data_IF_741219819587
#
_entry.id   IF_741219819587
#
_cell.length_a   1.000
_cell.length_b   1.000
_cell.length_c   1.000
_cell.angle_alpha   90.00
_cell.angle_beta   90.00
_cell.angle_gamma   90.00
#
_symmetry.space_group_name_H-M   'P 1'
#
loop_
_entity.id
_entity.type
_entity.pdbx_description
1 polymer ?
#
# COMPACT_ATOMS: atom_id res chain seq x y z
N UNK A 1 10.59 -10.04 -1.56
CA UNK A 1 9.36 -9.16 -1.32
C UNK A 1 7.94 -10.39 -0.86
N UNK A 2 7.83 -11.14 0.60
CA UNK A 2 6.78 -11.61 0.86
C UNK A 2 6.12 -11.37 2.03
N UNK A 3 4.86 -11.36 1.72
CA UNK A 3 3.65 -10.21 2.68
C UNK A 3 1.99 -11.54 2.04
N UNK A 4 1.11 -11.26 2.75
CA UNK A 4 -0.18 -11.40 2.74
C UNK A 4 -0.47 -10.22 2.13
N UNK A 5 -0.85 -9.52 1.51
CA UNK A 5 -1.02 -8.49 0.91
C UNK A 5 -2.85 -8.81 0.02
N UNK A 6 -3.53 -7.91 -0.24
CA UNK A 6 -4.46 -7.51 -1.59
C UNK A 6 -4.88 -5.97 -1.77
N UNK A 7 -6.16 -6.24 -2.61
CA UNK A 7 -6.92 -4.97 -2.27
C UNK A 7 -7.64 -4.74 -1.30
N UNK A 8 -9.06 -3.83 -0.96
CA UNK A 8 -9.67 -3.39 -0.06
C UNK A 8 -10.55 -4.74 0.08
N UNK A 9 -10.89 -5.63 -1.15
CA UNK A 9 -11.49 -7.07 -0.90
C UNK A 9 -10.93 -8.21 -0.28
N UNK A 10 -9.82 -8.05 0.06
CA UNK A 10 -8.94 -9.08 0.81
C UNK A 10 -8.13 -8.15 2.11
N UNK A 11 -8.73 -7.09 2.28
CA UNK A 11 -7.73 -6.01 3.58
C UNK A 11 -8.78 -6.01 4.70
N UNK A 12 -10.17 -5.50 4.23
CA UNK A 12 -10.99 -4.93 4.92
C UNK A 12 -12.10 -5.67 4.99
N UNK A 13 -12.24 -7.17 4.87
CA UNK A 13 -13.66 -7.96 4.73
C UNK A 13 -13.29 -8.54 6.64
N UNK A 14 -12.24 -8.37 6.69
CA UNK A 14 -11.94 -8.99 8.52
C UNK A 14 -11.68 -10.93 7.91
N UNK A 15 -11.56 -11.49 7.41
CA UNK A 15 -11.42 -12.69 6.79
C UNK A 15 -10.47 -13.23 6.92
N UNK A 16 -9.13 -12.35 6.37
CA UNK A 16 -7.56 -12.57 6.71
C UNK A 16 -7.05 -12.49 7.69
N UNK A 17 -7.28 -11.17 8.84
CA UNK A 17 -6.93 -10.65 9.44
C UNK A 17 -5.86 -11.63 10.55
N UNK A 18 -6.19 -12.52 10.94
CA UNK A 18 -5.16 -13.74 11.99
C UNK A 18 -3.75 -13.85 10.93
N UNK A 19 -4.09 -14.26 9.74
CA UNK A 19 -3.01 -15.14 9.12
C UNK A 19 -2.24 -13.70 7.99
N UNK A 20 -2.91 -12.18 7.96
CA UNK A 20 -2.27 -11.49 8.07
C UNK A 20 -1.07 -11.04 8.97
N UNK A 21 -1.93 -10.59 9.95
CA UNK A 21 -0.88 -10.52 11.48
C UNK A 21 0.06 -11.62 11.36
N UNK A 22 -0.38 -12.72 11.58
CA UNK A 22 0.55 -14.17 11.91
C UNK A 22 1.70 -14.51 11.07
N UNK A 23 1.50 -14.37 9.72
CA UNK A 23 2.12 -14.53 8.17
C UNK A 23 3.92 -13.44 8.29
N UNK A 24 2.80 -12.11 8.19
CA UNK A 24 3.89 -11.20 7.86
C UNK A 24 5.01 -11.06 9.51
N UNK A 25 3.92 -10.71 10.28
CA UNK A 25 4.75 -10.30 11.42
C UNK A 25 6.22 -12.06 11.69
N UNK A 26 5.47 -12.80 11.72
CA UNK A 26 6.35 -14.23 11.75
C UNK A 26 7.82 -14.10 10.52
N UNK A 27 7.40 -13.49 9.53
CA UNK A 27 8.34 -13.33 8.09
C UNK A 27 9.43 -12.48 8.93
N UNK A 28 8.90 -10.88 9.56
CA UNK A 28 10.08 -10.41 9.91
C UNK A 28 10.74 -10.31 10.71
N UNK A 29 10.03 -10.79 11.97
CA UNK A 29 11.32 -11.60 13.18
C UNK A 29 11.95 -12.53 12.84
N UNK A 30 11.59 -13.47 11.96
CA UNK A 30 12.60 -14.25 11.86
C UNK A 30 13.75 -13.91 11.23
N UNK A 31 13.42 -13.09 9.76
CA UNK A 31 14.33 -12.26 8.62
C UNK A 31 15.31 -11.69 10.00
N UNK A 32 14.73 -10.68 10.97
CA UNK A 32 15.84 -9.42 11.56
C UNK A 32 16.46 -10.93 12.62
N UNK A 33 16.22 -11.79 12.93
CA UNK A 33 16.84 -12.67 14.23
C UNK A 33 17.94 -13.14 13.38
N UNK A 34 17.75 -14.20 12.74
CA UNK A 34 18.89 -14.54 11.32
C UNK A 34 19.47 -13.57 10.64
N UNK A 35 19.41 -12.40 10.62
CA UNK A 35 20.66 -11.02 10.26
C UNK A 35 21.09 -10.60 11.36
N UNK A 36 20.43 -10.90 12.58
CA UNK A 36 21.36 -10.22 13.83
C UNK A 36 22.35 -11.46 13.96
N UNK A 37 22.22 -12.52 14.08
CA UNK A 37 22.94 -13.55 14.52
C UNK A 37 23.96 -14.12 13.29
N UNK A 38 23.51 -14.00 11.81
CA UNK A 38 24.49 -13.24 10.91
C UNK A 38 25.68 -13.30 10.93
N UNK A 39 25.20 -11.52 11.42
CA UNK A 39 26.39 -10.36 11.78
C UNK A 39 27.25 -10.93 13.17
N UNK A 40 26.22 -11.36 13.92
CA UNK A 40 27.09 -11.70 15.51
C UNK A 40 28.08 -12.95 14.42
N UNK A 41 28.30 -13.49 13.93
CA UNK A 41 28.58 -14.74 13.64
C UNK A 41 29.91 -14.49 12.60
N UNK A 42 29.68 -13.18 11.66
CA UNK A 42 30.57 -13.00 10.64
C UNK A 42 31.20 -11.75 11.21
N UNK A 43 30.92 -11.47 12.51
CA UNK A 43 31.50 -9.80 13.01
C UNK A 43 31.06 -9.05 11.63
N UNK A 44 30.51 -8.49 11.19
CA UNK A 44 30.07 -7.41 9.72
C UNK A 44 28.51 -7.31 10.14
N UNK A 45 28.21 -6.34 9.39
CA UNK A 45 26.87 -5.60 9.94
C UNK A 45 26.55 -4.59 8.42
N UNK A 46 27.43 -5.33 7.19
CA UNK A 46 27.02 -4.37 5.97
C UNK A 46 26.00 -4.93 4.80
N UNK A 47 24.71 -5.81 4.95
CA UNK A 47 23.34 -6.25 4.97
C UNK A 47 22.60 -5.29 5.12
N UNK A 48 22.63 -4.23 4.18
CA UNK A 48 21.31 -3.49 4.53
C UNK A 48 19.90 -3.91 4.48
N UNK A 49 18.97 -4.02 4.78
CA UNK A 49 17.65 -4.77 4.76
C UNK A 49 17.01 -3.62 4.40
N UNK A 50 15.87 -3.82 3.41
CA UNK A 50 14.47 -3.09 2.97
C UNK A 50 13.30 -3.44 3.31
N UNK A 51 12.46 -2.85 3.89
CA UNK A 51 11.08 -3.21 4.64
C UNK A 51 10.19 -2.36 3.58
N UNK A 52 9.15 -3.07 2.93
CA UNK A 52 8.16 -2.72 2.53
C UNK A 52 6.87 -2.45 3.29
N UNK A 53 6.87 -0.85 3.91
CA UNK A 53 5.57 -0.53 4.72
C UNK A 53 4.73 0.15 3.87
N UNK A 54 3.65 0.64 4.20
CA UNK A 54 2.47 0.68 3.51
C UNK A 54 1.55 2.04 4.05
N UNK A 55 1.16 2.54 2.70
CA UNK A 55 0.23 3.98 3.85
C UNK A 55 -1.21 3.23 4.53
N UNK A 56 -1.27 2.35 4.73
CA UNK A 56 -2.16 1.61 5.36
C UNK A 56 -2.06 1.81 6.88
N UNK A 57 -0.34 2.19 7.30
CA UNK A 57 -0.08 2.34 8.41
C UNK A 57 -0.86 3.61 9.26
N UNK A 58 -0.94 4.83 8.23
CA UNK A 58 -1.06 5.99 9.04
C UNK A 58 -2.52 5.94 9.59
N UNK A 59 -3.25 6.69 10.45
CA UNK A 59 -4.13 6.56 10.79
C UNK A 59 -5.78 7.27 10.87
N UNK A 60 -6.26 6.50 10.50
CA UNK A 60 -7.94 6.31 9.66
C UNK A 60 -8.66 8.19 9.75
N UNK A 61 -8.34 8.54 10.79
CA UNK A 61 -8.72 9.89 11.23
C UNK A 61 -8.52 11.15 10.10
N UNK A 62 -6.66 10.97 9.96
CA UNK A 62 -6.17 11.86 8.96
C UNK A 62 -6.57 11.48 7.82
N UNK A 63 -7.65 10.66 7.15
CA UNK A 63 -8.30 9.86 6.00
C UNK A 63 -9.21 10.16 6.05
N UNK A 64 -10.03 10.63 6.64
CA UNK A 64 -11.92 10.85 6.26
C UNK A 64 -12.07 11.80 5.82
N UNK A 65 -11.38 12.82 5.23
CA UNK A 65 -11.55 13.96 4.24
C UNK A 65 -11.40 13.70 3.03
N UNK A 66 -11.91 13.17 2.24
CA UNK A 66 -11.35 12.59 0.86
C UNK A 66 -10.23 13.94 0.29
N UNK A 67 -10.54 14.85 -0.01
CA UNK A 67 -10.36 16.38 -0.57
C UNK A 67 -8.74 16.59 0.62
N UNK A 68 -8.28 16.22 1.94
CA UNK A 68 -7.62 17.16 1.78
C UNK A 68 -6.59 15.61 3.34
N UNK A 69 -6.63 14.52 2.86
CA UNK A 69 -6.02 13.62 3.88
C UNK A 69 -4.43 13.89 4.03
N UNK A 70 -4.29 13.48 5.49
CA UNK A 70 -2.86 13.70 6.10
C UNK A 70 -2.00 12.27 6.36
N UNK A 71 -0.90 12.04 4.80
CA UNK A 71 -0.41 11.29 4.94
C UNK A 71 1.03 11.50 5.41
N UNK A 72 1.39 12.73 5.29
CA UNK A 72 2.73 12.95 5.62
C UNK A 72 3.57 11.90 6.71
N UNK A 73 4.70 11.71 6.70
CA UNK A 73 5.79 10.78 7.84
C UNK A 73 5.50 11.42 9.12
N UNK A 74 5.23 12.42 9.55
CA UNK A 74 5.43 12.98 10.63
C UNK A 74 3.69 12.77 11.23
N UNK A 75 2.75 12.38 10.31
CA UNK A 75 1.43 12.20 10.98
C UNK A 75 1.28 10.92 11.15
N UNK A 76 1.82 10.09 11.50
CA UNK A 76 1.99 8.66 11.74
C UNK A 76 1.11 8.04 13.22
N UNK A 77 1.61 9.29 13.76
CA UNK A 77 1.12 9.13 15.40
C UNK A 77 0.06 10.41 15.77
N UNK A 78 -0.66 10.75 16.56
CA UNK A 78 -0.67 8.89 17.63
C UNK A 78 -1.75 8.02 16.57
N UNK A 79 -0.89 6.45 16.71
CA UNK A 79 -1.17 5.19 15.45
C UNK A 79 -2.95 4.90 15.65
N UNK A 80 -3.57 4.68 15.09
CA UNK A 80 -4.72 4.37 14.79
C UNK A 80 -5.53 3.85 12.68
N UNK A 81 -4.19 2.46 12.50
CA UNK A 81 -4.64 2.66 11.27
C UNK A 81 -6.11 1.98 11.29
N UNK A 82 -6.70 1.86 10.15
CA UNK A 82 -7.99 1.41 9.76
C UNK A 82 -7.93 -0.25 9.31
N UNK A 83 -7.44 -0.71 9.43
CA UNK A 83 -7.31 -2.21 9.30
C UNK A 83 -6.04 -2.76 10.22
N UNK A 84 -6.10 -4.30 10.22
CA UNK A 84 -5.16 -5.60 11.19
C UNK A 84 -4.01 -5.39 10.18
N UNK A 85 -4.05 -5.07 8.70
CA UNK A 85 -2.90 -4.95 7.95
C UNK A 85 -2.13 -3.75 8.35
N UNK A 86 -3.24 -2.28 8.57
CA UNK A 86 -2.01 -1.12 8.96
C UNK A 86 -1.23 -1.31 10.37
N UNK A 87 -1.99 -2.08 11.47
CA UNK A 87 -1.49 -2.22 12.45
C UNK A 87 -0.10 -3.05 12.51
N UNK A 88 0.14 -4.40 11.53
CA UNK A 88 1.00 -5.03 11.57
C UNK A 88 1.92 -4.28 10.38
N UNK A 89 1.95 -3.46 9.96
CA UNK A 89 2.89 -3.00 9.37
C UNK A 89 3.22 -1.97 10.32
N UNK A 90 2.76 -1.18 10.59
CA UNK A 90 2.99 -0.17 11.79
C UNK A 90 3.91 -1.15 12.84
N UNK A 91 3.66 -2.10 13.14
CA UNK A 91 4.61 -3.22 14.11
C UNK A 91 5.63 -2.93 13.82
N UNK A 92 5.32 -3.76 12.31
CA UNK A 92 7.25 -4.30 11.97
C UNK A 92 8.18 -3.09 11.75
N UNK A 93 7.22 -1.81 11.17
CA UNK A 93 8.57 -0.59 10.78
C UNK A 93 9.10 -0.11 12.17
N UNK A 94 8.22 -0.67 13.36
CA UNK A 94 8.72 -0.11 14.93
C UNK A 94 9.96 -0.96 15.41
N UNK A 95 9.46 -2.36 14.47
CA UNK A 95 10.10 -4.08 15.02
C UNK A 95 11.88 -3.41 14.50
N UNK A 96 12.27 -2.91 13.14
CA UNK A 96 12.98 -2.99 12.33
C UNK A 96 14.04 -1.73 12.71
N UNK A 97 13.15 -0.34 13.33
CA UNK A 97 14.03 0.42 13.61
C UNK A 97 14.48 0.09 14.72
N UNK A 98 14.02 -0.73 16.06
CA UNK A 98 14.12 -1.34 16.90
C UNK A 98 15.56 -2.31 17.19
N UNK A 99 15.44 -3.34 16.05
CA UNK A 99 17.13 -3.70 15.48
C UNK A 99 17.42 -2.73 15.27
N UNK A 100 17.30 -2.21 14.30
CA UNK A 100 18.79 -1.16 13.90
C UNK A 100 19.34 -0.13 15.10
N UNK A 101 18.41 0.55 16.16
CA UNK A 101 19.15 1.39 17.22
C UNK A 101 20.15 0.16 18.01
N UNK A 102 19.38 -1.27 18.43
CA UNK A 102 19.89 -1.97 19.28
C UNK A 102 20.90 -2.99 18.87
N UNK A 103 20.71 -3.25 17.45
CA UNK A 103 21.91 -4.11 16.60
C UNK A 103 22.98 -3.53 15.47
N UNK A 104 22.63 -2.34 15.31
CA UNK A 104 22.99 -1.39 14.22
C UNK A 104 22.92 -1.88 13.02
N UNK A 105 21.81 -2.52 12.72
CA UNK A 105 21.63 -3.08 10.96
C UNK A 105 21.21 -2.34 10.51
N UNK A 106 21.68 -1.93 9.18
CA UNK A 106 21.45 -0.74 8.35
C UNK A 106 19.80 -1.20 7.73
N UNK A 107 19.18 -0.41 7.67
CA UNK A 107 17.53 -0.49 7.17
C UNK A 107 17.21 0.83 6.68
N UNK A 108 16.60 0.28 5.84
CA UNK A 108 15.24 1.53 4.84
C UNK A 108 13.91 0.95 4.67
N UNK A 109 12.96 1.63 4.76
CA UNK A 109 11.23 1.64 5.23
C UNK A 109 10.55 2.28 4.15
N UNK A 110 9.99 1.70 3.03
CA UNK A 110 9.33 2.58 2.20
C UNK A 110 8.07 2.15 3.02
N UNK A 111 6.96 3.56 3.28
CA UNK A 111 5.74 2.93 3.20
C UNK A 111 5.07 3.39 1.88
N UNK A 112 4.81 3.09 1.11
CA UNK A 112 3.95 2.52 -0.23
C UNK A 112 2.56 3.08 -0.20
N UNK A 113 2.34 4.06 -1.27
CA UNK A 113 1.32 4.09 -1.48
C UNK A 113 0.53 3.46 -2.55
N UNK A 114 -0.50 3.94 -3.46
CA UNK A 114 -1.34 3.04 -4.05
C UNK A 114 -0.16 2.77 -5.26
N UNK A 115 0.26 1.58 -5.46
CA UNK A 115 1.16 1.27 -6.72
C UNK A 115 -0.02 0.44 -7.81
N UNK A 116 0.74 0.92 -9.05
CA UNK A 116 0.12 0.37 -9.98
C UNK A 116 1.27 0.02 -11.27
N UNK A 117 0.54 -1.01 -11.85
CA UNK A 117 1.40 -1.12 -13.28
C UNK A 117 0.98 -3.16 -14.14
N UNK A 118 1.75 -2.51 -15.26
CA UNK A 118 1.00 -4.09 -15.57
C UNK A 118 1.60 -5.28 -14.76
N UNK A 119 1.21 -6.65 -15.14
CA UNK A 119 1.59 -7.67 -14.90
C UNK A 119 0.66 -7.98 -13.27
N UNK A 120 0.19 -6.98 -12.50
CA UNK A 120 -0.16 -7.14 -11.45
C UNK A 120 -1.39 -7.79 -11.28
N UNK A 121 -2.47 -8.32 -10.40
CA UNK A 121 -2.90 -9.43 -10.06
C UNK A 121 -4.21 -8.94 -10.42
N UNK A 122 -5.01 -8.97 -11.05
CA UNK A 122 -6.00 -8.15 -11.41
C UNK A 122 -7.72 -8.71 -11.77
N UNK A 123 -7.64 -10.15 -11.33
CA UNK A 123 -8.99 -11.19 -10.98
C UNK A 123 -8.90 -11.89 -9.65
N UNK A 124 -9.13 -12.27 -9.08
CA UNK A 124 -9.43 -13.60 -7.82
C UNK A 124 -9.15 -12.90 -6.57
N UNK A 125 -10.09 -11.76 -5.89
CA UNK A 125 -10.24 -11.06 -4.70
C UNK A 125 -9.06 -10.24 -4.36
N UNK A 126 -7.87 -10.22 -5.19
CA UNK A 126 -6.56 -9.46 -4.41
C UNK A 126 -6.16 -8.38 -4.96
N UNK A 127 -7.02 -7.57 -6.11
CA UNK A 127 -7.36 -7.12 -7.30
C UNK A 127 -7.15 -5.48 -6.55
N UNK A 128 -6.28 -4.92 -6.68
CA UNK A 128 -6.29 -3.32 -6.49
C UNK A 128 -7.46 -2.43 -7.47
N UNK A 129 -7.84 -1.63 -7.17
CA UNK A 129 -8.64 -0.46 -8.03
C UNK A 129 -8.42 -0.47 -9.08
N UNK A 130 -7.13 0.28 -9.71
CA UNK A 130 -6.70 0.08 -11.22
C UNK A 130 -6.79 -1.19 -11.89
N UNK A 131 -6.20 -2.08 -11.36
CA UNK A 131 -6.37 -3.46 -12.14
C UNK A 131 -7.85 -4.28 -12.57
N UNK A 132 -8.98 -3.78 -11.14
CA UNK A 132 -10.20 -4.21 -11.07
C UNK A 132 -10.76 -3.34 -12.26
N UNK A 133 -10.66 -1.86 -12.14
CA UNK A 133 -11.35 -0.84 -13.05
C UNK A 133 -11.08 -1.66 -14.66
N UNK A 134 -9.93 -1.22 -14.61
CA UNK A 134 -9.26 -2.12 -16.17
C UNK A 134 -9.80 -2.99 -16.78
N UNK A 135 -9.78 -3.90 -16.02
CA UNK A 135 -10.15 -5.16 -16.04
C UNK A 135 -11.71 -5.19 -16.78
N UNK A 136 -12.93 -4.50 -15.68
CA UNK A 136 -14.20 -4.24 -15.84
C UNK A 136 -14.12 -3.68 -17.31
N UNK A 137 -13.96 -2.35 -17.30
CA UNK A 137 -13.86 -1.71 -18.66
C UNK A 137 -13.27 -2.43 -20.02
N UNK A 138 -12.40 -3.12 -19.89
CA UNK A 138 -12.05 -3.96 -20.98
C UNK A 138 -13.03 -4.76 -21.42
N UNK A 139 -13.88 -5.31 -20.26
CA UNK A 139 -14.72 -6.90 -20.22
C UNK A 139 -16.27 -5.94 -20.95
N UNK A 140 -16.72 -4.89 -20.57
CA UNK A 140 -17.49 -4.04 -20.87
C UNK A 140 -17.74 -3.91 -22.13
N UNK A 141 -18.85 -3.70 -23.46
CA UNK A 141 -19.20 -3.12 -24.08
C UNK A 141 -19.62 -1.92 -24.47
N UNK A 142 -19.45 -1.51 -25.40
CA UNK A 142 -19.57 0.45 -25.08
C UNK A 142 -21.03 0.24 -24.58
N UNK A 143 -21.43 2.02 -24.47
CA UNK A 143 -22.56 2.10 -23.49
C UNK A 143 -23.13 1.44 -22.28
N UNK A 144 -22.36 -0.18 -22.26
CA UNK A 144 -22.49 -0.67 -21.00
C UNK A 144 -22.03 -0.01 -19.35
N UNK A 145 -22.79 -0.75 -18.52
CA UNK A 145 -22.37 -0.05 -16.93
C UNK A 145 -21.34 -1.03 -16.19
N UNK A 146 -20.46 -0.44 -15.35
CA UNK A 146 -19.62 -1.27 -14.58
C UNK A 146 -20.21 -0.59 -13.28
N UNK A 147 -19.73 -1.70 -12.21
CA UNK A 147 -19.95 -1.80 -10.58
C UNK A 147 -19.18 -0.90 -10.32
N UNK A 148 -19.16 -0.27 -9.32
CA UNK A 148 -18.00 0.69 -8.20
C UNK A 148 -18.70 0.91 -6.66
N UNK A 149 -17.87 0.15 -6.41
CA UNK A 149 -18.24 0.61 -4.64
C UNK A 149 -18.18 1.80 -3.97
N UNK A 150 -19.02 2.14 -3.23
CA UNK A 150 -19.21 3.47 -2.62
C UNK A 150 -19.86 4.47 -3.35
N UNK A 151 -19.71 5.40 -3.26
CA UNK A 151 -20.50 6.94 -3.93
C UNK A 151 -19.20 6.92 -5.08
N UNK A 152 -18.17 6.14 -4.98
CA UNK A 152 -16.84 6.56 -5.88
C UNK A 152 -16.58 7.73 -5.85
N UNK A 153 -16.67 8.59 -4.96
CA UNK A 153 -15.90 9.71 -4.42
C UNK A 153 -14.71 9.54 -3.56
N UNK A 154 -14.16 8.83 -3.57
CA UNK A 154 -13.09 8.29 -2.43
C UNK A 154 -12.10 8.71 -3.66
N UNK A 155 -10.80 9.41 -2.90
CA UNK A 155 -9.93 9.69 -3.32
C UNK A 155 -8.20 8.97 -3.09
N UNK A 156 -7.66 8.69 -4.17
CA UNK A 156 -6.15 8.25 -4.32
C UNK A 156 -5.18 8.55 -4.89
N UNK A 157 -4.26 8.44 -4.30
CA UNK A 157 -3.09 8.82 -5.39
C UNK A 157 -2.32 7.62 -6.08
N UNK A 158 -1.93 7.43 -7.05
CA UNK A 158 -1.16 6.26 -8.05
C UNK A 158 -0.31 6.80 -8.53
N UNK A 159 0.79 6.22 -8.44
CA UNK A 159 2.24 5.85 -8.07
C UNK A 159 2.41 4.41 -9.67
N UNK A 160 2.91 5.35 -10.77
CA UNK A 160 3.31 4.13 -11.99
C UNK A 160 4.87 3.01 -10.99
N UNK A 161 4.62 1.83 -11.80
CA UNK A 161 5.88 0.80 -10.57
C UNK A 161 6.99 1.18 -11.56
N UNK A 162 7.55 1.58 -12.46
CA UNK A 162 8.58 2.38 -12.67
C UNK A 162 9.21 2.78 -11.67
N UNK A 163 8.49 4.55 -11.70
CA UNK A 163 9.00 5.38 -10.96
C UNK A 163 9.41 4.74 -9.35
N UNK A 164 8.12 3.90 -8.99
CA UNK A 164 8.24 2.86 -7.62
C UNK A 164 9.02 2.41 -7.26
N UNK A 165 10.06 1.74 -8.66
CA UNK A 165 11.07 0.93 -8.63
C UNK A 165 12.15 2.18 -8.66
N UNK A 166 12.16 2.82 -9.00
CA UNK A 166 13.38 4.10 -8.92
C UNK A 166 13.31 4.39 -8.31
N UNK A 167 12.39 4.81 -7.28
CA UNK A 167 12.67 5.57 -6.30
C UNK A 167 12.60 4.64 -4.67
N UNK A 168 12.42 3.15 -4.83
CA UNK A 168 13.23 2.29 -3.98
C UNK A 168 14.69 1.77 -4.08
N UNK A 169 14.87 1.83 -5.40
CA UNK A 169 16.55 2.15 -5.74
C UNK A 169 17.69 3.57 -5.07
N UNK A 170 16.70 4.01 -5.28
CA UNK A 170 17.22 5.68 -4.56
C UNK A 170 17.58 5.29 -3.26
N UNK A 171 16.05 4.72 -2.46
CA UNK A 171 16.22 4.51 -0.77
C UNK A 171 16.93 3.68 -0.23
N UNK A 172 17.06 2.48 -1.24
CA UNK A 172 18.37 1.48 -1.26
C UNK A 172 19.46 1.92 -0.57
N UNK A 173 20.03 2.34 -2.06
CA UNK A 173 21.53 3.65 -1.80
C UNK A 173 21.78 4.87 -1.35
N UNK A 174 20.06 5.14 -0.14
CA UNK A 174 20.97 6.83 0.50
C UNK A 174 21.26 5.53 1.90
N UNK A 175 21.53 6.34 2.87
CA UNK A 175 21.98 6.79 4.26
C UNK A 175 20.61 6.93 4.92
N UNK A 176 19.48 6.97 4.51
CA UNK A 176 18.02 7.19 5.02
C UNK A 176 17.58 6.41 5.95
N UNK A 177 17.59 6.27 7.07
CA UNK A 177 16.93 5.48 8.22
C UNK A 177 15.65 5.27 8.56
N UNK A 178 15.21 6.67 8.27
CA UNK A 178 13.96 6.94 8.56
C UNK A 178 12.74 6.39 7.83
N UNK A 179 11.14 6.23 7.84
CA UNK A 179 10.54 5.67 7.20
C UNK A 179 10.31 6.99 6.17
N UNK A 180 10.12 6.69 4.85
CA UNK A 180 9.63 7.58 3.96
C UNK A 180 8.67 7.35 3.10
N UNK A 181 7.78 8.00 2.57
CA UNK A 181 6.63 7.53 1.97
C UNK A 181 7.04 7.37 0.25
N UNK A 182 6.49 6.73 -0.26
CA UNK A 182 6.78 6.14 -1.92
C UNK A 182 5.67 6.79 -2.67
N UNK A 183 5.43 7.48 -3.14
CA UNK A 183 3.74 7.78 -3.67
C UNK A 183 3.38 8.87 -4.47
N UNK A 184 2.64 9.14 -4.94
CA UNK A 184 2.01 10.37 -5.47
C UNK A 184 1.66 11.45 -5.15
N UNK A 185 1.17 12.44 -5.15
CA UNK A 185 0.85 13.60 -4.83
C UNK A 185 -0.77 14.13 -5.61
N UNK A 186 -0.58 13.37 -6.74
CA UNK A 186 -1.52 13.73 -7.29
C UNK A 186 -2.83 12.68 -7.24
N UNK A 187 -3.98 13.04 -6.80
CA UNK A 187 -5.27 12.07 -6.78
C UNK A 187 -6.00 12.61 -7.91
N UNK A 188 -7.20 11.26 -7.56
CA UNK A 188 -7.76 11.25 -8.22
C UNK A 188 -9.28 10.27 -7.60
N UNK A 189 -10.28 10.45 -8.17
CA UNK A 189 -11.37 9.55 -7.27
C UNK A 189 -11.34 8.86 -7.75
N UNK A 190 -12.66 7.49 -7.49
CA UNK A 190 -12.75 6.06 -8.52
C UNK A 190 -13.66 6.45 -9.20
N UNK A 191 -14.57 7.06 -9.18
CA UNK A 191 -15.57 7.79 -9.83
C UNK A 191 -14.28 8.29 -11.86
N UNK A 192 -13.52 9.33 -11.17
CA UNK A 192 -12.26 9.99 -12.37
C UNK A 192 -11.75 8.53 -12.76
N UNK A 193 -11.23 7.38 -12.45
CA UNK A 193 -10.28 6.09 -12.49
C UNK A 193 -11.05 5.70 -13.56
N UNK A 194 -12.32 5.53 -13.66
CA UNK A 194 -13.57 4.43 -14.32
C UNK A 194 -13.44 5.54 -15.62
N UNK A 195 -13.65 6.89 -15.56
CA UNK A 195 -13.44 8.10 -16.70
C UNK A 195 -12.35 7.56 -17.47
N UNK A 196 -11.33 7.85 -16.98
CA UNK A 196 -9.90 7.70 -17.75
C UNK A 196 -10.22 6.02 -18.18
N UNK A 197 -10.05 5.19 -17.83
CA UNK A 197 -10.07 3.89 -18.28
C UNK A 197 -11.18 3.74 -19.56
N UNK A 198 -12.08 4.60 -19.26
CA UNK A 198 -13.16 4.46 -20.37
C UNK A 198 -12.72 5.44 -21.36
N UNK A 199 -12.38 6.18 -21.24
CA UNK A 199 -11.55 7.43 -22.26
C UNK A 199 -10.68 6.42 -23.13
N UNK A 200 -9.84 5.72 -22.13
CA UNK A 200 -8.77 5.33 -23.34
C UNK A 200 -9.07 4.09 -24.32
N UNK A 201 -9.92 2.98 -23.47
CA UNK A 201 -10.69 2.23 -24.42
C UNK A 201 -11.42 2.65 -25.13
N UNK A 202 -12.14 3.96 -25.42
CA UNK A 202 -12.68 4.44 -26.37
C UNK A 202 -14.43 4.25 -26.13
N UNK A 203 -14.29 4.19 -25.19
CA UNK A 203 -15.96 3.44 -24.82
C UNK A 203 -16.78 4.63 -23.83
N UNK A 204 -17.90 4.95 -23.76
CA UNK A 204 -18.66 4.92 -22.78
C UNK A 204 -19.40 4.08 -21.91
N UNK A 205 -19.03 4.43 -20.26
CA UNK A 205 -19.40 3.26 -19.82
C UNK A 205 -20.05 4.22 -18.70
N UNK A 206 -21.43 3.68 -18.33
CA UNK A 206 -21.74 3.56 -16.93
C UNK A 206 -21.82 3.76 -15.75
N UNK A 207 -21.26 4.56 -14.50
CA UNK A 207 -21.16 4.01 -12.93
C UNK A 207 -22.50 3.17 -12.45
N UNK A 208 -22.25 1.97 -11.83
CA UNK A 208 -23.13 1.33 -11.24
C UNK A 208 -22.86 1.63 -9.69
N UNK A 209 -23.40 2.44 -8.68
CA UNK A 209 -22.31 2.24 -7.58
C UNK A 209 -23.31 1.41 -6.58
N UNK A 210 -22.46 -0.10 -5.90
CA UNK A 210 -23.16 -0.75 -5.10
C UNK A 210 -22.27 -0.46 -3.67
N UNK A 211 -22.80 -1.18 -2.15
CA UNK A 211 -22.21 -0.99 -1.34
C UNK A 211 -20.92 -2.22 -1.28
N UNK A 212 -19.79 -2.06 -0.43
CA UNK A 212 -18.54 -2.58 -0.71
C UNK A 212 -17.73 -1.84 0.22
N UNK A 213 -16.16 -2.74 0.54
CA UNK A 213 -15.34 -2.49 1.48
C UNK A 213 -14.58 -1.32 0.97
N UNK A 214 -14.74 0.15 1.62
CA UNK A 214 -14.34 1.50 0.90
C UNK A 214 -12.89 1.76 1.50
N UNK A 215 -12.46 1.37 2.83
CA UNK A 215 -11.69 1.76 3.83
C UNK A 215 -11.95 3.12 4.04
N UNK A 216 -10.64 4.07 3.89
CA UNK A 216 -10.62 5.31 3.96
C UNK A 216 -11.01 6.14 3.10
N UNK A 217 -11.55 7.50 3.46
CA UNK A 217 -12.14 8.39 2.54
C UNK A 217 -11.07 8.86 1.34
N UNK A 218 -10.29 9.30 1.85
CA UNK A 218 -8.76 10.06 1.13
C UNK A 218 -7.45 9.66 1.42
N UNK A 219 -6.50 9.44 0.26
CA UNK A 219 -4.90 8.92 0.93
C UNK A 219 -4.43 9.25 -0.55
N UNK A 220 -3.34 10.44 -0.37
CA UNK A 220 -2.30 10.46 -0.71
C UNK A 220 -0.86 10.28 -0.29
N UNK A 221 0.30 10.90 -1.09
CA UNK A 221 2.04 10.84 -0.66
C UNK A 221 2.02 12.29 -0.46
N UNK A 222 1.81 13.04 0.55
CA UNK A 222 2.01 14.16 0.48
C UNK A 222 3.35 14.44 1.74
#
# INVERSE_FOLDING_TARGET
>A
FAADMGGAGFIFTGDNDADIMRNSASINLNLLDEQRKWNEDKGTNHTKIFYSSSACMYPEHNQLDPDNPDCRESSAYPANPDSEYGWEKLFSERLYLSYHRNYNIPICIARYHNIYGPESTWEGGREKAPAAICRKVANACDEDSIEVWGDGNQTRSFLYIDECIEATCRLMDSECTEPLNIGSEEMVTINQLVDIAAEIAGKKITKYHIDGPLGVRGRNSN
#
